data_IF_352082883560
#
_entry.id   IF_352082883560
#
_cell.length_a   1.000
_cell.length_b   1.000
_cell.length_c   1.000
_cell.angle_alpha   90.00
_cell.angle_beta   90.00
_cell.angle_gamma   90.00
#
_symmetry.space_group_name_H-M   'P 1'
#
loop_
_entity.id
_entity.type
_entity.pdbx_description
1 polymer ?
#
# COMPACT_ATOMS: atom_id res chain seq x y z
N UNK A 1 4.08 8.70 -33.85
CA UNK A 1 2.92 7.86 -32.34
C UNK A 1 2.91 6.72 -32.69
N UNK A 2 2.96 5.93 -33.75
CA UNK A 2 2.89 4.78 -33.84
C UNK A 2 4.24 3.82 -33.86
N UNK A 3 5.21 4.50 -34.40
CA UNK A 3 6.52 3.74 -34.16
C UNK A 3 7.02 3.48 -32.52
N UNK A 4 6.54 4.37 -31.34
CA UNK A 4 6.88 4.33 -30.11
C UNK A 4 6.05 3.38 -29.07
N UNK A 5 5.01 2.89 -29.89
CA UNK A 5 4.08 2.11 -29.42
C UNK A 5 4.18 0.43 -29.41
N UNK A 6 4.92 0.34 -31.06
CA UNK A 6 5.33 -0.56 -31.08
C UNK A 6 6.25 -1.41 -30.37
N UNK A 7 7.33 -0.46 -29.94
CA UNK A 7 8.47 -0.81 -28.49
C UNK A 7 7.90 -1.13 -28.02
N UNK A 8 7.17 -0.65 -27.46
CA UNK A 8 6.18 -0.75 -26.06
C UNK A 8 5.15 -2.32 -25.81
N UNK A 9 4.80 -2.67 -26.60
CA UNK A 9 4.47 -3.99 -27.08
C UNK A 9 5.72 -5.48 -26.73
N UNK A 10 6.34 -5.14 -26.81
CA UNK A 10 8.14 -6.30 -26.58
C UNK A 10 8.51 -6.31 -25.48
N UNK A 11 8.21 -5.15 -24.60
CA UNK A 11 8.56 -5.19 -23.21
C UNK A 11 7.32 -6.25 -22.56
N UNK A 12 6.23 -5.70 -22.54
CA UNK A 12 4.64 -6.70 -22.02
C UNK A 12 4.88 -7.82 -22.67
N UNK A 13 5.51 -8.30 -23.25
CA UNK A 13 5.32 -10.09 -24.11
C UNK A 13 6.42 -10.64 -23.65
N UNK A 14 7.28 -9.98 -22.88
CA UNK A 14 8.33 -11.09 -22.34
C UNK A 14 7.79 -11.57 -20.70
N UNK A 15 7.03 -11.01 -20.10
CA UNK A 15 6.72 -11.72 -18.53
C UNK A 15 5.66 -12.47 -18.22
N UNK A 16 5.21 -13.38 -19.30
CA UNK A 16 4.34 -14.38 -19.56
C UNK A 16 4.97 -15.74 -19.87
N UNK A 17 5.88 -15.99 -20.44
CA UNK A 17 6.83 -17.09 -21.28
C UNK A 17 8.53 -16.60 -21.57
N UNK A 18 9.37 -16.67 -20.27
CA UNK A 18 10.08 -17.71 -20.88
C UNK A 18 10.90 -18.07 -19.31
N UNK A 19 10.82 -19.60 -19.51
CA UNK A 19 11.91 -20.48 -19.01
C UNK A 19 13.05 -19.69 -19.00
N UNK A 20 14.29 -20.25 -17.85
CA UNK A 20 15.41 -20.34 -17.40
C UNK A 20 16.13 -19.97 -18.87
N UNK A 21 16.74 -19.02 -19.12
CA UNK A 21 17.57 -18.68 -19.88
C UNK A 21 18.71 -17.71 -19.84
N UNK A 22 19.86 -18.30 -19.01
CA UNK A 22 20.81 -17.17 -18.45
C UNK A 22 20.85 -15.87 -19.08
N UNK A 23 20.83 -14.64 -19.44
CA UNK A 23 21.50 -13.67 -19.98
C UNK A 23 22.93 -13.55 -19.74
N UNK A 24 24.10 -13.28 -20.44
CA UNK A 24 25.29 -12.94 -20.18
C UNK A 24 25.59 -11.65 -19.52
N UNK A 25 25.99 -11.85 -18.18
CA UNK A 25 26.37 -11.00 -17.64
C UNK A 25 26.70 -9.03 -18.06
N UNK A 26 27.69 -8.93 -19.33
CA UNK A 26 27.92 -7.79 -20.11
C UNK A 26 26.80 -7.31 -20.84
N UNK A 27 25.74 -8.01 -20.89
CA UNK A 27 24.83 -7.31 -21.76
C UNK A 27 24.10 -6.52 -20.69
N UNK A 28 23.96 -6.66 -19.41
CA UNK A 28 23.27 -5.97 -18.36
C UNK A 28 23.59 -5.05 -17.71
N UNK A 29 25.30 -4.95 -17.68
CA UNK A 29 25.70 -3.54 -17.60
C UNK A 29 25.51 -2.33 -18.17
N UNK A 30 25.91 -2.60 -19.64
CA UNK A 30 25.39 -1.49 -20.42
C UNK A 30 23.44 -0.80 -20.09
N UNK A 31 22.95 -1.94 -20.68
CA UNK A 31 21.62 -1.83 -20.51
C UNK A 31 21.17 -1.20 -18.90
N UNK A 32 21.85 -1.71 -17.91
CA UNK A 32 21.60 -0.67 -16.55
C UNK A 32 22.40 0.59 -16.54
N UNK A 33 23.30 1.25 -16.91
CA UNK A 33 23.58 2.99 -17.33
C UNK A 33 22.45 2.97 -18.49
N UNK A 34 22.05 2.45 -19.29
CA UNK A 34 21.11 3.18 -20.17
C UNK A 34 19.96 3.37 -19.31
N UNK A 35 19.53 2.52 -18.70
CA UNK A 35 17.99 2.45 -17.85
C UNK A 35 18.34 3.71 -16.57
N UNK A 36 19.63 3.74 -15.98
CA UNK A 36 19.92 4.97 -15.04
C UNK A 36 19.72 6.02 -15.99
N UNK A 37 20.35 6.74 -17.09
CA UNK A 37 20.26 7.96 -17.97
C UNK A 37 18.89 8.15 -18.23
N UNK A 38 17.72 7.21 -18.29
CA UNK A 38 16.14 6.98 -19.15
C UNK A 38 15.57 7.51 -18.07
N UNK A 39 15.93 6.65 -16.57
CA UNK A 39 15.17 7.51 -15.30
C UNK A 39 15.54 8.76 -15.07
N UNK A 40 16.73 9.56 -15.27
CA UNK A 40 17.36 10.59 -14.79
C UNK A 40 16.36 11.67 -16.16
N UNK A 41 16.03 11.46 -16.89
CA UNK A 41 15.46 11.98 -18.18
C UNK A 41 13.83 12.13 -17.51
N UNK A 42 13.34 11.01 -17.10
CA UNK A 42 11.72 10.49 -16.84
C UNK A 42 11.54 11.60 -15.27
N UNK A 43 12.38 11.65 -14.56
CA UNK A 43 12.15 12.75 -13.44
C UNK A 43 12.23 13.81 -13.63
N UNK A 44 12.87 14.46 -14.75
CA UNK A 44 12.58 15.63 -15.53
C UNK A 44 11.17 15.99 -15.86
N UNK A 45 10.42 14.66 -16.96
CA UNK A 45 9.60 15.26 -17.30
C UNK A 45 8.11 15.03 -16.17
N UNK A 46 8.74 14.03 -15.53
CA UNK A 46 7.51 14.06 -13.59
C UNK A 46 7.46 15.34 -13.23
N UNK A 47 8.81 16.14 -13.06
CA UNK A 47 8.91 17.64 -12.46
C UNK A 47 7.76 18.36 -13.34
N UNK A 48 8.40 18.28 -14.96
CA UNK A 48 7.39 19.30 -15.52
C UNK A 48 5.96 19.12 -15.16
N UNK A 49 5.46 17.74 -15.79
CA UNK A 49 4.32 17.20 -15.18
C UNK A 49 3.68 17.91 -13.67
N UNK A 50 4.14 17.75 -12.81
CA UNK A 50 4.11 18.01 -11.48
C UNK A 50 3.87 19.53 -11.85
N UNK A 51 4.57 20.41 -12.37
CA UNK A 51 4.58 22.22 -12.57
C UNK A 51 2.59 22.07 -13.19
N UNK A 52 2.35 21.44 -14.59
CA UNK A 52 1.68 21.48 -15.25
C UNK A 52 0.61 21.03 -14.77
N UNK A 53 0.24 20.09 -13.92
CA UNK A 53 -0.86 19.53 -13.19
C UNK A 53 -1.04 20.86 -11.69
N UNK A 54 -0.28 21.11 -11.39
CA UNK A 54 -0.61 22.65 -10.49
C UNK A 54 -1.37 23.62 -11.40
N UNK A 55 -0.67 23.92 -12.47
CA UNK A 55 -1.03 25.13 -13.24
C UNK A 55 -2.46 24.70 -13.79
N UNK A 56 -3.05 23.64 -14.36
CA UNK A 56 -4.19 23.06 -14.97
C UNK A 56 -5.25 22.76 -13.63
N UNK A 57 -4.81 22.17 -12.93
CA UNK A 57 -5.73 22.41 -11.23
C UNK A 57 -6.19 24.11 -10.97
N UNK A 58 -5.65 25.08 -11.19
CA UNK A 58 -6.25 26.13 -11.00
C UNK A 58 -6.83 26.72 -12.19
N UNK A 59 -7.45 25.83 -13.15
CA UNK A 59 -7.86 26.53 -14.53
C UNK A 59 -8.89 25.17 -14.98
N UNK A 60 -9.48 24.65 -14.07
CA UNK A 60 -10.22 23.75 -14.30
C UNK A 60 -11.97 23.54 -14.90
N UNK A 61 -11.88 24.69 -15.50
CA UNK A 61 -13.00 25.61 -16.03
C UNK A 61 -13.88 25.25 -17.06
N UNK A 62 -13.05 24.13 -18.17
CA UNK A 62 -13.10 23.68 -19.59
C UNK A 62 -12.78 22.15 -19.49
N UNK A 63 -13.76 21.53 -20.53
CA UNK A 63 -13.30 20.24 -20.56
C UNK A 63 -11.93 19.68 -21.25
N UNK A 64 -11.45 20.59 -21.98
CA UNK A 64 -10.04 20.60 -22.52
C UNK A 64 -9.19 20.30 -21.52
N UNK A 65 -9.22 21.44 -20.61
CA UNK A 65 -8.48 21.55 -19.33
C UNK A 65 -8.33 20.48 -18.38
N UNK A 66 -9.58 20.12 -18.07
CA UNK A 66 -9.82 18.58 -17.67
C UNK A 66 -9.06 17.62 -18.39
N UNK A 67 -9.28 17.28 -19.29
CA UNK A 67 -8.31 16.37 -20.27
C UNK A 67 -7.31 16.28 -20.27
N UNK A 68 -6.59 17.69 -20.62
CA UNK A 68 -4.91 17.86 -20.26
C UNK A 68 -4.55 17.51 -19.00
N UNK A 69 -5.48 17.58 -17.92
CA UNK A 69 -5.01 17.49 -15.94
C UNK A 69 -4.54 15.77 -15.96
N UNK A 70 -5.78 15.43 -16.48
CA UNK A 70 -6.09 13.87 -16.54
C UNK A 70 -5.12 13.01 -17.26
N UNK A 71 -4.60 14.14 -18.73
CA UNK A 71 -3.27 13.44 -19.11
C UNK A 71 -1.91 13.55 -18.85
N UNK A 72 -1.83 14.33 -17.84
CA UNK A 72 -0.71 14.51 -17.67
C UNK A 72 -0.58 14.12 -16.17
N UNK A 73 -1.56 13.74 -15.50
CA UNK A 73 -1.68 13.01 -14.41
C UNK A 73 -1.56 11.60 -14.39
N UNK A 74 -2.24 10.78 -15.76
CA UNK A 74 -1.85 9.30 -16.71
C UNK A 74 -0.40 9.40 -17.11
N UNK A 75 0.09 10.04 -17.19
CA UNK A 75 1.81 10.15 -17.98
C UNK A 75 2.79 10.41 -16.44
N UNK A 76 2.39 11.13 -16.10
CA UNK A 76 3.06 11.09 -14.16
C UNK A 76 2.88 9.58 -13.88
N UNK A 77 2.01 9.08 -13.90
CA UNK A 77 1.65 7.73 -13.19
C UNK A 77 2.68 6.94 -14.05
N UNK A 78 2.68 7.18 -15.13
CA UNK A 78 2.71 5.88 -16.55
C UNK A 78 4.84 6.52 -15.87
N UNK A 79 4.90 7.26 -16.12
CA UNK A 79 6.90 7.26 -15.23
C UNK A 79 7.07 7.10 -13.84
N UNK A 80 5.70 7.22 -12.81
CA UNK A 80 6.46 7.00 -11.64
C UNK A 80 6.11 5.30 -11.56
N UNK A 81 5.86 4.62 -12.93
CA UNK A 81 5.84 2.95 -12.71
C UNK A 81 6.85 2.93 -13.53
N UNK A 82 7.29 3.27 -14.61
CA UNK A 82 8.45 2.90 -15.04
C UNK A 82 9.94 3.07 -14.10
N UNK A 83 9.70 4.13 -13.56
CA UNK A 83 10.60 3.86 -12.44
C UNK A 83 11.19 3.42 -11.58
N UNK A 84 10.07 2.96 -10.95
CA UNK A 84 9.50 2.04 -9.61
C UNK A 84 9.89 0.58 -10.29
N UNK A 85 9.88 0.21 -11.27
CA UNK A 85 10.05 -1.20 -12.18
C UNK A 85 11.40 -0.93 -12.07
N UNK A 86 12.46 -0.26 -12.88
CA UNK A 86 13.97 -0.13 -12.69
C UNK A 86 14.28 -0.42 -11.78
N UNK A 87 14.26 0.17 -10.49
CA UNK A 87 14.37 0.30 -9.35
C UNK A 87 13.89 -0.80 -8.64
N UNK A 88 13.06 -1.56 -8.97
CA UNK A 88 12.99 -3.20 -8.43
C UNK A 88 13.80 -3.84 -8.93
N UNK A 89 13.99 -3.77 -10.45
CA UNK A 89 14.94 -4.94 -11.24
C UNK A 89 16.45 -4.63 -10.81
N UNK A 90 17.13 -3.28 -10.79
CA UNK A 90 18.70 -3.19 -9.92
C UNK A 90 18.42 -3.97 -8.92
N UNK A 91 17.57 -3.33 -7.68
CA UNK A 91 17.26 -4.37 -6.37
C UNK A 91 17.64 -6.01 -6.42
N UNK A 92 16.44 -6.59 -7.26
CA UNK A 92 16.52 -8.25 -7.57
C UNK A 92 18.03 -8.33 -7.95
N UNK A 93 19.01 -7.49 -9.02
CA UNK A 93 20.11 -7.79 -9.41
C UNK A 93 20.79 -7.67 -8.43
N UNK A 94 20.77 -6.94 -7.81
CA UNK A 94 21.72 -6.81 -6.02
C UNK A 94 21.49 -8.04 -5.38
N UNK A 95 19.76 -8.39 -5.35
CA UNK A 95 19.68 -9.18 -4.31
C UNK A 95 20.45 -11.23 -4.81
N UNK A 96 20.47 -10.87 -6.14
CA UNK A 96 21.30 -12.01 -7.42
C UNK A 96 22.73 -12.48 -6.58
N UNK A 97 22.96 -10.99 -6.32
CA UNK A 97 24.89 -10.51 -6.37
C UNK A 97 25.02 -11.00 -4.66
N UNK A 98 24.01 -10.45 -4.07
CA UNK A 98 24.33 -11.14 -2.59
C UNK A 98 23.96 -12.68 -2.09
N UNK A 99 23.40 -12.73 -2.73
CA UNK A 99 22.66 -14.78 -2.93
C UNK A 99 24.31 -15.68 -3.01
N UNK A 100 24.90 -15.09 -4.30
CA UNK A 100 26.09 -15.55 -4.78
C UNK A 100 27.30 -15.02 -3.82
N UNK A 101 27.21 -13.99 -3.32
CA UNK A 101 28.24 -13.43 -2.25
C UNK A 101 27.97 -14.05 -0.91
N UNK A 102 27.19 -14.38 -0.17
CA UNK A 102 26.53 -15.34 0.60
C UNK A 102 27.19 -17.01 0.37
N UNK A 103 27.10 -17.37 -0.93
CA UNK A 103 27.09 -19.10 -1.60
C UNK A 103 28.79 -19.05 -1.22
N UNK A 104 29.52 -18.04 -1.75
CA UNK A 104 30.98 -18.28 -1.56
C UNK A 104 31.61 -18.03 -0.27
N UNK A 105 30.60 -17.52 0.10
CA UNK A 105 31.46 -17.21 1.97
C UNK A 105 31.04 -18.49 2.54
N UNK A 106 30.62 -18.84 2.38
CA UNK A 106 29.87 -20.14 2.94
C UNK A 106 30.43 -21.22 2.69
N UNK A 107 31.03 -21.59 1.40
CA UNK A 107 31.98 -22.26 0.99
C UNK A 107 33.81 -22.02 1.68
N UNK A 108 33.96 -20.78 1.67
CA UNK A 108 35.10 -20.18 2.48
C UNK A 108 35.15 -20.52 4.00
N UNK A 109 33.92 -20.05 4.90
CA UNK A 109 33.74 -20.82 6.18
C UNK A 109 33.96 -22.57 5.97
N UNK A 110 33.71 -23.30 4.78
CA UNK A 110 33.62 -24.55 5.66
C UNK A 110 35.25 -24.99 5.04
N UNK A 111 35.83 -24.65 4.24
CA UNK A 111 37.06 -24.54 3.81
C UNK A 111 37.97 -24.23 5.12
N UNK A 112 37.87 -23.35 5.74
CA UNK A 112 38.47 -22.58 6.92
C UNK A 112 38.22 -23.38 8.33
N UNK A 113 36.82 -24.41 8.76
CA UNK A 113 36.54 -24.97 9.53
C UNK A 113 37.45 -26.51 9.25
N UNK A 114 37.64 -26.74 8.23
CA UNK A 114 38.23 -27.91 7.66
C UNK A 114 39.81 -28.15 8.05
N UNK A 115 40.55 -27.14 7.81
CA UNK A 115 42.34 -26.37 8.31
C UNK A 115 41.56 -26.51 8.92
N UNK A 116 41.03 -25.81 10.35
CA UNK A 116 41.30 -26.00 11.78
C UNK A 116 41.07 -26.75 12.38
N UNK A 117 40.07 -27.75 11.88
CA UNK A 117 40.20 -29.24 12.28
C UNK A 117 41.13 -30.01 11.96
N UNK A 118 42.02 -29.91 10.94
CA UNK A 118 43.65 -30.57 10.73
C UNK A 118 44.51 -30.30 11.76
N UNK A 119 44.34 -28.60 12.02
CA UNK A 119 45.54 -28.11 12.26
C UNK A 119 45.30 -29.02 13.90
N UNK A 120 44.29 -28.86 14.35
CA UNK A 120 44.11 -29.05 15.84
C UNK A 120 44.01 -30.84 16.03
N UNK A 121 43.87 -31.41 14.82
CA UNK A 121 44.09 -33.01 15.44
C UNK A 121 45.81 -32.92 15.34
N UNK A 122 46.25 -32.37 14.29
CA UNK A 122 47.84 -32.66 14.25
C UNK A 122 48.74 -31.96 15.68
N UNK A 123 48.25 -31.03 15.77
CA UNK A 123 48.58 -30.05 17.24
C UNK A 123 48.33 -31.19 18.67
N UNK A 124 46.68 -31.59 18.29
CA UNK A 124 46.51 -32.32 19.60
C UNK A 124 47.38 -33.77 19.75
N UNK A 125 47.76 -34.44 18.12
CA UNK A 125 48.95 -35.53 18.18
C UNK A 125 50.18 -35.30 19.00
N UNK A 126 50.54 -34.21 18.35
CA UNK A 126 51.99 -33.60 18.61
C UNK A 126 52.26 -33.45 20.49
N UNK A 127 50.60 -32.86 20.83
CA UNK A 127 50.93 -32.80 22.46
C UNK A 127 50.89 -34.23 23.12
N UNK A 128 50.09 -35.67 22.85
CA UNK A 128 49.96 -36.57 23.09
C UNK A 128 51.39 -37.67 23.19
N UNK A 129 51.83 -37.12 22.17
CA UNK A 129 53.14 -37.96 22.06
C UNK A 129 54.31 -37.22 22.49
N UNK A 130 54.24 -35.81 22.83
CA UNK A 130 55.55 -35.53 24.03
C UNK A 130 54.87 -35.66 25.35
N UNK A 131 53.87 -35.54 25.55
CA UNK A 131 53.34 -36.15 26.94
C UNK A 131 53.29 -37.78 27.08
N UNK A 132 53.55 -38.39 25.91
CA UNK A 132 53.61 -40.33 26.35
C UNK A 132 55.42 -40.01 26.33
N UNK A 133 55.91 -39.11 25.55
CA UNK A 133 57.48 -39.49 25.62
C UNK A 133 57.92 -38.81 27.21
N UNK A 134 57.31 -37.46 28.02
CA UNK A 134 57.87 -37.12 29.28
C UNK A 134 57.56 -38.28 30.29
N UNK A 135 56.15 -38.40 29.86
CA UNK A 135 55.98 -39.93 31.44
C UNK A 135 57.09 -40.93 31.14
N UNK A 136 57.11 -41.73 29.89
CA UNK A 136 58.22 -42.54 29.87
C UNK A 136 59.60 -42.69 30.39
N UNK A 137 60.14 -41.03 30.19
CA UNK A 137 61.67 -40.84 31.05
C UNK A 137 60.98 -40.44 32.25
N UNK A 138 61.23 -41.48 33.14
CA UNK A 138 61.57 -41.32 35.37
C UNK A 138 62.29 -39.40 35.25
N UNK A 139 62.48 -38.78 34.03
CA UNK A 139 63.42 -37.44 34.09
C UNK A 139 62.76 -36.63 33.56
N UNK A 140 62.18 -35.30 34.45
CA UNK A 140 60.96 -34.40 34.11
C UNK A 140 62.27 -33.30 33.71
N UNK A 141 63.47 -33.54 32.88
CA UNK A 141 63.79 -32.75 31.76
C UNK A 141 64.66 -32.94 30.26
N UNK A 142 64.04 -32.12 30.05
CA UNK A 142 64.23 -32.57 28.10
C UNK A 142 66.42 -32.66 28.83
N UNK A 143 67.09 -32.01 29.32
CA UNK A 143 68.65 -31.71 29.84
C UNK A 143 69.45 -33.21 29.86
N UNK A 144 68.38 -33.77 30.79
CA UNK A 144 69.06 -35.43 31.66
C UNK A 144 68.75 -36.21 30.58
N UNK A 145 67.96 -36.12 29.21
CA UNK A 145 67.66 -37.12 28.24
C UNK A 145 68.53 -36.97 26.97
N UNK A 146 69.12 -35.32 26.73
CA UNK A 146 69.85 -35.10 25.66
C UNK A 146 71.84 -35.36 26.23
N UNK A 147 71.67 -35.90 27.53
CA UNK A 147 73.00 -36.15 28.27
C UNK A 147 73.15 -37.81 28.49
N UNK A 148 72.19 -38.52 28.51
CA UNK A 148 72.02 -39.78 28.95
C UNK A 148 72.18 -40.54 28.21
N UNK A 149 71.70 -40.71 26.82
CA UNK A 149 71.81 -41.17 26.13
C UNK A 149 72.72 -41.76 24.76
N UNK A 150 73.93 -39.94 24.72
CA UNK A 150 74.62 -39.67 24.00
C UNK A 150 76.22 -40.18 24.27
N UNK A 151 76.57 -40.49 23.04
CA UNK A 151 78.27 -41.72 23.26
C UNK A 151 78.52 -40.50 22.68
N UNK A 152 78.60 -39.13 22.06
CA UNK A 152 79.56 -38.33 21.62
C UNK A 152 78.98 -36.80 21.75
N UNK A 153 79.32 -36.15 21.90
CA UNK A 153 79.39 -34.23 21.83
C UNK A 153 78.86 -33.80 20.37
N UNK A 154 78.62 -34.62 19.28
CA UNK A 154 78.09 -34.33 18.16
C UNK A 154 76.91 -34.86 18.19
N UNK A 155 76.56 -35.76 18.84
CA UNK A 155 75.42 -36.33 19.10
C UNK A 155 74.34 -35.38 19.83
N UNK A 156 74.70 -34.31 21.51
CA UNK A 156 74.02 -33.62 21.96
C UNK A 156 73.79 -32.62 20.90
N UNK A 157 74.66 -31.98 20.34
CA UNK A 157 74.82 -30.68 19.46
C UNK A 157 73.43 -31.19 18.34
N UNK A 158 73.47 -32.47 17.63
CA UNK A 158 72.43 -32.44 16.72
C UNK A 158 71.20 -32.96 16.99
N UNK A 159 71.10 -33.20 18.40
CA UNK A 159 69.49 -33.26 19.03
C UNK A 159 69.24 -31.78 19.57
N UNK A 160 69.73 -31.38 19.95
CA UNK A 160 69.59 -29.66 20.65
C UNK A 160 69.24 -29.09 19.29
N UNK A 161 69.80 -28.85 18.12
CA UNK A 161 69.16 -28.52 16.69
C UNK A 161 68.13 -29.44 16.49
N UNK A 162 67.86 -30.67 16.69
CA UNK A 162 66.54 -31.00 16.64
C UNK A 162 65.57 -30.90 17.54
N UNK A 163 65.35 -30.72 18.40
CA UNK A 163 64.63 -30.18 19.49
C UNK A 163 64.41 -28.31 19.13
N UNK A 164 64.95 -27.22 18.71
CA UNK A 164 64.92 -26.13 18.42
C UNK A 164 63.61 -26.13 16.86
N UNK A 165 64.33 -26.68 16.27
CA UNK A 165 63.44 -26.97 15.23
C UNK A 165 62.41 -27.62 15.39
N UNK A 166 61.99 -28.50 16.47
CA UNK A 166 60.82 -29.42 16.81
C UNK A 166 59.87 -28.15 17.56
N UNK A 167 60.48 -27.15 18.31
CA UNK A 167 59.76 -26.22 19.03
C UNK A 167 59.43 -24.94 18.03
N UNK A 168 60.24 -24.73 17.06
CA UNK A 168 59.97 -23.37 16.01
C UNK A 168 58.64 -24.31 15.17
N UNK A 169 58.58 -25.41 15.16
CA UNK A 169 57.46 -25.90 14.18
C UNK A 169 56.22 -26.20 14.36
N UNK A 170 56.14 -26.42 16.30
CA UNK A 170 55.37 -26.08 17.17
C UNK A 170 54.45 -25.03 17.24
N UNK A 171 55.06 -23.92 17.78
CA UNK A 171 55.12 -22.35 17.67
C UNK A 171 54.40 -22.03 16.53
N UNK A 172 55.12 -22.27 14.81
CA UNK A 172 54.40 -22.00 13.87
C UNK A 172 53.26 -22.67 13.83
N UNK A 173 53.01 -23.88 14.15
CA UNK A 173 51.03 -25.02 13.91
C UNK A 173 50.43 -24.21 15.30
N UNK A 174 50.75 -23.33 16.25
CA UNK A 174 50.09 -22.92 17.05
C UNK A 174 49.52 -21.55 16.50
N UNK A 175 49.93 -20.53 15.56
CA UNK A 175 49.82 -19.86 15.22
C UNK A 175 49.09 -19.92 14.11
N UNK A 176 49.32 -20.63 12.34
CA UNK A 176 48.63 -21.00 11.67
C UNK A 176 46.98 -21.26 12.60
N UNK A 177 46.68 -21.84 13.93
CA UNK A 177 45.73 -22.17 14.45
C UNK A 177 45.07 -21.20 14.55
N UNK A 178 45.86 -20.10 15.53
CA UNK A 178 45.23 -18.95 15.58
C UNK A 178 45.09 -17.76 14.87
N UNK A 179 45.48 -18.12 13.67
CA UNK A 179 45.24 -17.23 12.60
C UNK A 179 43.76 -17.95 11.48
N UNK A 180 43.46 -19.26 11.86
CA UNK A 180 42.73 -20.06 10.95
C UNK A 180 41.51 -19.19 11.50
N UNK A 181 41.59 -19.65 13.12
CA UNK A 181 40.46 -19.51 13.92
C UNK A 181 40.20 -18.19 14.16
N UNK A 182 40.72 -17.01 13.83
CA UNK A 182 40.49 -15.72 13.71
C UNK A 182 39.83 -15.21 12.44
N UNK A 183 40.27 -15.70 11.37
CA UNK A 183 39.93 -15.62 10.02
C UNK A 183 38.57 -16.02 10.03
N UNK A 184 37.85 -17.29 10.61
CA UNK A 184 37.15 -18.16 11.12
C UNK A 184 35.95 -17.12 11.62
N UNK A 185 36.12 -16.37 12.97
CA UNK A 185 35.49 -15.85 13.35
C UNK A 185 34.99 -14.07 12.56
N UNK A 186 35.68 -13.75 11.86
CA UNK A 186 35.68 -12.87 11.05
C UNK A 186 34.84 -13.11 9.64
N UNK A 187 34.98 -14.45 9.26
CA UNK A 187 34.08 -14.61 8.25
C UNK A 187 33.04 -14.84 8.70
N UNK A 188 32.46 -15.42 10.14
CA UNK A 188 31.20 -16.04 10.23
C UNK A 188 30.38 -14.58 11.04
N UNK A 189 31.12 -13.15 11.28
CA UNK A 189 30.90 -12.13 11.18
C UNK A 189 30.07 -11.62 9.97
N UNK A 190 30.67 -11.75 9.08
CA UNK A 190 30.75 -11.01 7.94
C UNK A 190 29.02 -11.51 7.19
N UNK A 191 29.53 -13.05 7.72
CA UNK A 191 28.02 -13.71 7.31
C UNK A 191 26.92 -13.12 7.46
N UNK A 192 27.16 -12.34 9.20
CA UNK A 192 25.63 -12.65 9.85
C UNK A 192 25.03 -11.16 9.39
N UNK A 193 26.29 -10.29 8.91
CA UNK A 193 25.74 -8.81 8.53
C UNK A 193 25.27 -8.95 6.95
N UNK A 194 26.09 -9.70 6.49
CA UNK A 194 25.21 -9.96 5.01
C UNK A 194 24.07 -11.00 5.04
N UNK A 195 23.39 -11.86 5.79
CA UNK A 195 22.34 -11.98 5.75
C UNK A 195 21.35 -10.87 7.05
N UNK A 196 21.71 -10.01 7.16
CA UNK A 196 20.89 -8.98 7.50
C UNK A 196 20.60 -8.14 6.08
N UNK A 197 21.69 -7.63 5.78
CA UNK A 197 21.27 -6.74 4.33
C UNK A 197 20.56 -7.69 3.26
N UNK A 198 20.44 -8.84 3.25
CA UNK A 198 19.64 -9.89 2.38
C UNK A 198 18.34 -9.92 2.91
N UNK A 199 17.78 -9.80 4.22
CA UNK A 199 16.54 -9.36 4.92
C UNK A 199 16.22 -8.02 4.46
N UNK A 200 16.60 -7.08 4.69
CA UNK A 200 16.75 -5.98 4.42
C UNK A 200 15.98 -5.77 3.21
N UNK A 201 17.01 -6.14 1.92
CA UNK A 201 16.75 -5.86 0.45
C UNK A 201 15.65 -6.89 -0.07
N UNK A 202 15.09 -7.72 0.60
CA UNK A 202 13.67 -8.79 0.54
C UNK A 202 12.62 -7.68 0.99
N UNK A 203 12.65 -7.10 2.27
CA UNK A 203 11.76 -6.09 2.58
C UNK A 203 11.38 -5.14 1.68
N UNK A 204 12.71 -4.61 1.40
CA UNK A 204 12.67 -3.58 0.37
C UNK A 204 11.72 -3.54 -1.27
N UNK A 205 11.94 -4.85 -1.52
CA UNK A 205 12.01 -5.27 -2.68
C UNK A 205 10.41 -5.79 -2.55
N UNK A 206 9.82 -6.56 -1.28
CA UNK A 206 8.28 -6.46 -1.23
C UNK A 206 7.56 -4.85 -1.20
N UNK A 207 8.10 -3.77 -0.43
CA UNK A 207 7.64 -2.54 -0.61
C UNK A 207 7.24 -2.05 -1.59
N UNK A 208 8.27 -2.35 -2.82
CA UNK A 208 8.37 -1.84 -4.00
C UNK A 208 7.20 -2.42 -5.06
N UNK A 209 7.11 -3.73 -4.68
CA UNK A 209 6.14 -4.41 -5.27
C UNK A 209 4.71 -4.22 -4.77
N UNK A 210 4.59 -3.49 -4.01
CA UNK A 210 3.45 -2.73 -2.89
C UNK A 210 3.14 -1.54 -3.60
N UNK A 211 3.88 -0.70 -4.10
CA UNK A 211 4.34 0.42 -4.45
C UNK A 211 3.44 0.32 -5.89
N UNK A 212 3.97 -0.64 -6.90
CA UNK A 212 3.48 -0.85 -7.82
C UNK A 212 2.42 -1.23 -8.43
N UNK A 213 1.67 -2.08 -7.40
CA UNK A 213 0.49 -2.39 -7.20
C UNK A 213 -0.57 -0.94 -6.98
N UNK A 214 -0.10 -0.33 -6.21
CA UNK A 214 -1.08 1.06 -5.83
C UNK A 214 -1.06 1.95 -6.79
N UNK A 215 0.13 1.65 -7.41
CA UNK A 215 0.58 2.95 -8.94
C UNK A 215 -0.28 2.40 -10.33
N UNK A 216 -0.79 0.89 -10.22
CA UNK A 216 -0.86 0.05 -11.18
C UNK A 216 -2.30 0.77 -11.42
N UNK A 217 -3.32 0.49 -9.87
CA UNK A 217 -4.74 1.17 -9.41
C UNK A 217 -5.09 2.04 -10.13
N UNK A 218 -3.95 2.99 -9.79
CA UNK A 218 -4.12 4.25 -9.62
C UNK A 218 -3.99 4.82 -11.37
N UNK A 219 -3.63 4.40 -12.12
CA UNK A 219 -3.20 4.60 -13.39
C UNK A 219 -4.76 3.78 -13.95
N UNK A 220 -5.15 2.52 -13.72
CA UNK A 220 -6.75 1.92 -14.32
C UNK A 220 -7.52 3.11 -13.68
N UNK A 221 -7.90 4.09 -12.71
CA UNK A 221 -8.47 4.29 -12.54
C UNK A 221 -8.82 5.55 -12.85
N UNK A 222 -7.54 6.23 -12.98
CA UNK A 222 -7.46 7.46 -13.96
C UNK A 222 -7.60 7.61 -15.47
N UNK A 223 -7.33 6.63 -15.85
CA UNK A 223 -7.78 5.82 -17.61
C UNK A 223 -9.40 5.54 -17.84
N UNK A 224 -10.35 5.00 -16.51
CA UNK A 224 -11.51 4.74 -16.27
C UNK A 224 -11.93 6.54 -16.12
N UNK A 225 -11.68 7.19 -15.77
CA UNK A 225 -12.29 8.36 -15.43
C UNK A 225 -12.09 9.47 -16.30
N UNK A 226 -10.78 9.07 -17.24
CA UNK A 226 -10.32 10.00 -18.36
C UNK A 226 -11.85 9.49 -19.67
N UNK A 227 -11.92 7.99 -19.79
CA UNK A 227 -12.75 6.83 -20.70
C UNK A 227 -14.22 7.90 -20.73
N UNK A 228 -14.18 7.77 -19.40
CA UNK A 228 -15.96 8.02 -18.60
C UNK A 228 -16.58 9.71 -19.44
N UNK A 229 -15.43 10.44 -18.77
CA UNK A 229 -15.79 11.95 -18.91
C UNK A 229 -15.44 11.91 -20.89
N UNK A 230 -15.00 11.61 -21.78
CA UNK A 230 -14.93 11.50 -22.88
C UNK A 230 -16.41 10.69 -23.32
N UNK A 231 -17.05 9.67 -22.78
CA UNK A 231 -18.17 9.14 -22.78
C UNK A 231 -19.69 10.24 -22.77
N UNK A 232 -19.17 10.57 -21.12
CA UNK A 232 -20.65 11.17 -21.32
C UNK A 232 -20.52 12.50 -21.80
N UNK A 233 -19.49 13.41 -21.85
CA UNK A 233 -19.46 14.71 -22.10
C UNK A 233 -19.25 14.28 -23.58
N UNK A 234 -19.16 13.64 -24.78
CA UNK A 234 -18.97 13.15 -25.95
C UNK A 234 -18.20 13.83 -26.44
N UNK A 235 -17.02 14.63 -25.83
CA UNK A 235 -16.22 15.42 -26.46
C UNK A 235 -16.37 16.90 -26.75
N UNK A 236 -17.95 16.76 -25.87
CA UNK A 236 -18.51 18.76 -26.31
C UNK A 236 -18.57 19.15 -25.02
N UNK A 237 -18.07 20.67 -25.15
CA UNK A 237 -17.44 21.75 -24.11
C UNK A 237 -19.03 21.73 -23.57
N UNK A 238 -20.05 21.89 -24.35
CA UNK A 238 -21.48 22.64 -23.81
C UNK A 238 -22.34 21.65 -22.70
N UNK A 239 -22.00 20.41 -23.35
CA UNK A 239 -22.25 19.44 -22.47
C UNK A 239 -21.42 19.06 -21.09
N UNK A 240 -20.15 19.24 -21.40
CA UNK A 240 -19.68 19.28 -20.06
C UNK A 240 -19.50 20.69 -18.98
N UNK A 241 -20.04 22.07 -19.67
CA UNK A 241 -20.50 22.82 -18.82
C UNK A 241 -21.60 22.72 -18.27
N UNK A 242 -23.08 22.40 -18.79
CA UNK A 242 -24.09 21.52 -18.51
C UNK A 242 -24.17 21.13 -16.96
N UNK A 243 -23.25 19.71 -17.20
CA UNK A 243 -22.95 19.14 -16.32
C UNK A 243 -22.33 20.10 -14.58
N UNK A 244 -21.21 20.33 -14.88
CA UNK A 244 -20.57 21.09 -14.66
C UNK A 244 -21.45 22.32 -13.59
N UNK A 245 -22.11 23.19 -14.36
CA UNK A 245 -23.30 23.82 -13.92
C UNK A 245 -24.27 22.75 -12.66
N UNK A 246 -24.55 21.56 -13.01
CA UNK A 246 -25.52 20.88 -12.40
C UNK A 246 -24.90 20.36 -11.30
N UNK A 247 -23.35 20.19 -10.91
CA UNK A 247 -23.17 19.37 -9.49
C UNK A 247 -22.68 20.53 -8.48
N UNK A 248 -21.99 22.15 -9.58
CA UNK A 248 -22.07 23.25 -8.24
C UNK A 248 -23.43 23.63 -7.89
N UNK A 249 -24.49 23.35 -8.32
CA UNK A 249 -25.93 23.85 -8.05
C UNK A 249 -26.07 22.43 -7.01
N UNK A 250 -25.82 21.32 -6.80
CA UNK A 250 -26.07 20.56 -6.38
C UNK A 250 -25.09 20.98 -4.76
N UNK A 251 -23.76 21.20 -4.92
CA UNK A 251 -23.04 21.51 -4.18
C UNK A 251 -23.49 22.29 -2.67
N UNK A 252 -23.97 23.88 -3.59
CA UNK A 252 -24.42 24.93 -2.64
C UNK A 252 -26.20 24.29 -2.42
N UNK A 253 -27.03 23.32 -3.06
CA UNK A 253 -27.48 23.20 -2.11
C UNK A 253 -27.59 22.37 -1.09
N UNK A 254 -26.45 21.56 -0.79
CA UNK A 254 -26.24 20.93 0.44
C UNK A 254 -25.32 21.75 1.28
N UNK A 255 -24.77 22.36 0.82
CA UNK A 255 -24.04 23.64 1.96
C UNK A 255 -25.57 24.25 2.72
N UNK A 256 -26.40 25.05 1.15
CA UNK A 256 -27.44 25.88 2.64
C UNK A 256 -28.32 24.52 3.48
N UNK A 257 -28.47 23.31 2.87
CA UNK A 257 -28.97 22.91 3.53
C UNK A 257 -28.24 22.86 5.34
N UNK A 258 -27.01 22.55 4.80
CA UNK A 258 -26.16 22.36 6.52
C UNK A 258 -26.34 23.57 7.27
N UNK A 259 -26.04 25.24 6.83
CA UNK A 259 -26.40 26.47 7.40
C UNK A 259 -27.95 26.23 7.80
N UNK A 260 -28.85 25.78 6.71
CA UNK A 260 -30.19 26.20 7.36
C UNK A 260 -30.40 24.88 8.44
N UNK A 261 -29.56 23.56 8.34
CA UNK A 261 -29.56 22.45 10.06
C UNK A 261 -28.72 23.67 11.37
N UNK A 262 -27.44 24.01 11.16
CA UNK A 262 -27.12 24.73 11.96
C UNK A 262 -27.79 25.86 12.52
N UNK A 263 -28.69 26.76 11.59
CA UNK A 263 -29.49 27.71 12.20
C UNK A 263 -31.04 26.96 13.39
N UNK A 264 -30.90 26.03 12.73
CA UNK A 264 -32.24 24.86 13.50
C UNK A 264 -31.62 25.31 15.05
N UNK A 265 -30.45 24.36 15.55
CA UNK A 265 -29.43 23.75 15.92
C UNK A 265 -29.59 25.27 17.32
N UNK A 266 -28.83 26.25 16.44
CA UNK A 266 -28.95 27.46 16.80
C UNK A 266 -29.96 27.99 17.81
N UNK A 267 -31.13 27.90 17.12
CA UNK A 267 -32.37 28.67 17.78
C UNK A 267 -33.48 27.10 17.36
N UNK A 268 -33.43 26.72 18.98
CA UNK A 268 -34.23 25.46 18.80
C UNK A 268 -35.92 26.05 18.70
N UNK A 269 -36.56 25.09 18.57
CA UNK A 269 -38.22 24.99 18.38
C UNK A 269 -38.85 24.41 17.53
N UNK A 270 -37.96 24.24 16.40
CA UNK A 270 -38.53 23.30 15.26
C UNK A 270 -38.43 21.94 14.90
N UNK A 271 -37.22 21.50 16.19
CA UNK A 271 -36.77 20.10 16.32
C UNK A 271 -38.20 19.41 16.58
N UNK A 272 -37.78 18.10 16.36
CA UNK A 272 -38.95 16.77 17.01
C UNK A 272 -38.42 15.99 17.17
N UNK A 273 -38.45 15.00 18.84
CA UNK A 273 -38.66 13.69 19.04
C UNK A 273 -39.20 12.90 17.86
N UNK A 274 -38.40 12.09 17.70
CA UNK A 274 -38.67 10.61 16.94
C UNK A 274 -37.97 9.71 17.33
N UNK A 275 -39.34 8.63 17.48
CA UNK A 275 -38.58 6.88 17.60
C UNK A 275 -38.44 6.49 16.70
N UNK A 276 -37.76 5.27 16.63
CA UNK A 276 -37.70 4.11 15.97
C UNK A 276 -38.63 3.67 15.37
N UNK A 277 -38.80 3.90 13.29
CA UNK A 277 -39.74 3.49 13.18
C UNK A 277 -41.50 4.77 13.14
N UNK A 278 -40.85 5.90 13.54
CA UNK A 278 -41.91 7.03 13.05
C UNK A 278 -41.65 7.92 11.84
N UNK A 279 -42.69 7.75 11.32
CA UNK A 279 -42.47 8.14 9.90
C UNK A 279 -42.40 9.60 9.75
N UNK A 280 -40.85 9.83 8.78
CA UNK A 280 -40.19 11.32 9.39
C UNK A 280 -40.07 11.68 7.39
N UNK A 281 -40.92 11.00 6.93
CA UNK A 281 -41.20 11.79 5.49
C UNK A 281 -41.74 10.63 4.39
N UNK A 282 -41.44 11.09 2.68
CA UNK A 282 -41.82 10.57 1.90
C UNK A 282 -41.12 10.36 0.85
N UNK A 283 -40.44 8.98 0.15
CA UNK A 283 -39.24 9.32 -0.88
C UNK A 283 -39.91 9.98 -1.71
N UNK A 284 -38.71 11.10 -2.65
CA UNK A 284 -39.20 12.05 -3.31
C UNK A 284 -38.31 12.04 -4.45
N UNK A 285 -37.73 13.31 -5.04
CA UNK A 285 -36.84 13.58 -5.88
C UNK A 285 -36.89 15.24 -6.36
N UNK A 286 -36.44 15.46 -4.30
CA UNK A 286 -35.99 16.75 -4.12
C UNK A 286 -34.21 16.79 -4.94
N UNK A 287 -33.96 17.67 -5.27
CA UNK A 287 -32.26 18.11 -5.33
C UNK A 287 -31.99 17.78 -6.88
N UNK A 288 -31.13 17.67 -7.37
CA UNK A 288 -30.53 17.62 -8.61
C UNK A 288 -30.63 15.90 -8.75
N UNK A 289 -31.79 15.13 -8.65
CA UNK A 289 -31.23 13.58 -8.54
C UNK A 289 -32.24 13.22 -10.28
N UNK A 290 -31.58 12.23 -10.99
CA UNK A 290 -31.73 11.36 -11.99
C UNK A 290 -33.19 10.48 -12.05
N UNK A 291 -33.43 10.49 -10.39
CA UNK A 291 -34.92 9.66 -10.20
C UNK A 291 -35.87 9.67 -8.96
N UNK A 292 -36.65 8.91 -8.49
CA UNK A 292 -36.88 8.89 -7.03
C UNK A 292 -36.11 7.82 -6.34
N UNK A 293 -35.69 8.59 -5.24
CA UNK A 293 -34.92 7.17 -4.54
C UNK A 293 -34.54 8.20 -2.97
N UNK A 294 -34.46 7.46 -2.08
CA UNK A 294 -33.83 8.08 -0.75
C UNK A 294 -32.24 7.79 -0.58
N UNK A 295 -31.08 8.79 -0.30
CA UNK A 295 -30.02 8.44 -0.09
C UNK A 295 -29.82 8.47 1.90
N UNK A 296 -29.42 7.60 2.36
CA UNK A 296 -29.32 7.29 3.03
C UNK A 296 -28.24 7.59 3.50
N UNK A 297 -27.34 8.64 4.39
CA UNK A 297 -26.21 8.38 5.46
C UNK A 297 -26.02 8.47 6.36
N UNK A 298 -25.17 7.39 6.92
CA UNK A 298 -24.60 7.76 8.59
C UNK A 298 -23.32 8.42 8.92
N UNK A 299 -23.26 9.60 9.85
CA UNK A 299 -22.10 9.71 10.13
C UNK A 299 -21.53 10.46 11.56
N UNK A 300 -20.56 10.16 12.27
CA UNK A 300 -20.26 10.29 13.60
C UNK A 300 -20.09 12.14 13.85
N UNK A 301 -21.40 12.41 14.26
CA UNK A 301 -21.53 14.07 14.32
C UNK A 301 -22.80 14.09 15.56
N UNK A 302 -22.45 15.34 16.30
CA UNK A 302 -23.27 15.66 17.55
C UNK A 302 -23.82 17.03 16.98
N UNK A 303 -25.02 17.20 18.06
CA UNK A 303 -25.61 19.16 17.94
C UNK A 303 -23.82 19.85 18.08
N UNK A 304 -23.54 19.64 19.06
CA UNK A 304 -22.59 20.24 19.13
C UNK A 304 -21.44 20.33 18.58
N UNK A 305 -21.08 19.13 17.66
CA UNK A 305 -19.87 19.47 16.38
C UNK A 305 -20.55 20.53 15.66
N UNK A 306 -22.43 20.28 15.42
CA UNK A 306 -22.37 21.54 14.30
C UNK A 306 -22.31 22.98 15.44
N UNK A 307 -22.61 23.18 16.39
CA UNK A 307 -22.11 24.73 17.07
C UNK A 307 -21.01 24.89 17.03
N UNK A 308 -20.11 23.59 17.06
CA UNK A 308 -18.01 23.97 17.00
C UNK A 308 -18.03 24.18 16.07
N UNK A 309 -18.69 24.11 14.25
CA UNK A 309 -18.54 24.17 13.17
C UNK A 309 -17.37 23.26 12.36
N UNK A 310 -17.22 22.21 13.69
CA UNK A 310 -17.00 20.59 13.30
C UNK A 310 -17.94 19.69 12.26
N UNK A 311 -18.51 19.91 11.07
CA UNK A 311 -19.19 19.50 10.37
C UNK A 311 -18.46 19.49 8.86
N UNK A 312 -18.38 18.08 8.14
CA UNK A 312 -18.57 18.21 6.80
C UNK A 312 -19.04 17.03 6.31
N UNK A 313 -19.74 16.74 5.04
CA UNK A 313 -20.09 15.49 4.25
C UNK A 313 -19.10 15.05 3.47
N UNK A 314 -17.75 15.10 3.36
CA UNK A 314 -16.45 14.60 2.98
C UNK A 314 -15.54 13.89 4.46
N UNK A 315 -16.13 14.05 5.46
CA UNK A 315 -15.65 13.39 6.58
C UNK A 315 -16.68 12.53 7.42
N UNK A 316 -15.98 11.63 8.17
CA UNK A 316 -16.93 10.87 9.45
C UNK A 316 -18.04 10.55 8.90
N UNK A 317 -18.11 10.17 7.71
CA UNK A 317 -19.13 9.21 6.88
C UNK A 317 -19.22 8.08 7.41
N UNK A 318 -20.17 7.03 7.72
CA UNK A 318 -19.47 5.37 7.80
C UNK A 318 -20.32 5.01 6.91
N UNK A 319 -19.69 3.44 6.82
CA UNK A 319 -20.77 2.44 6.28
C UNK A 319 -22.35 2.45 6.66
N UNK A 320 -23.19 2.64 6.23
CA UNK A 320 -24.44 2.56 6.68
C UNK A 320 -24.87 0.91 6.91
N UNK A 321 -24.30 0.36 5.96
CA UNK A 321 -24.50 -1.65 5.82
C UNK A 321 -24.24 -1.87 7.61
N UNK A 322 -22.94 -1.44 8.28
CA UNK A 322 -22.90 -2.50 8.92
C UNK A 322 -23.31 -1.77 10.70
N UNK A 323 -24.36 -0.73 10.26
CA UNK A 323 -25.31 -0.48 11.57
C UNK A 323 -26.60 -0.99 10.83
N UNK A 324 -27.11 -1.21 9.93
CA UNK A 324 -28.15 -1.58 9.86
C UNK A 324 -28.29 -3.29 9.69
N UNK A 325 -27.65 -3.83 8.84
CA UNK A 325 -27.30 -5.75 8.80
C UNK A 325 -27.00 -6.67 10.19
N UNK A 326 -26.60 -5.72 11.17
CA UNK A 326 -26.44 -6.59 12.11
C UNK A 326 -26.90 -5.33 13.63
N UNK A 327 -27.39 -4.09 13.58
CA UNK A 327 -27.99 -3.65 14.37
C UNK A 327 -27.08 -2.85 15.62
N UNK A 328 -27.06 -1.14 14.94
CA UNK A 328 -27.63 -0.46 15.99
C UNK A 328 -28.61 0.44 16.07
N UNK A 329 -29.30 0.42 14.10
CA UNK A 329 -30.03 1.46 13.96
C UNK A 329 -31.14 0.43 12.88
N UNK A 330 -32.45 0.56 13.11
CA UNK A 330 -33.19 0.20 12.29
C UNK A 330 -33.51 0.56 10.57
N UNK A 331 -34.12 -0.49 9.82
CA UNK A 331 -34.05 -0.11 8.52
C UNK A 331 -35.17 1.25 8.20
N UNK A 332 -34.87 2.21 7.37
CA UNK A 332 -35.44 3.77 7.32
C UNK A 332 -36.75 3.51 6.29
N UNK A 333 -37.10 2.23 5.64
CA UNK A 333 -38.47 2.72 4.89
C UNK A 333 -39.12 1.49 5.53
N UNK A 334 -40.48 1.42 4.78
CA UNK A 334 -41.51 1.07 5.26
C UNK A 334 -41.99 -0.82 4.97
N UNK A 335 -41.70 -1.37 3.75
CA UNK A 335 -41.69 -2.50 3.41
C UNK A 335 -40.94 -3.48 4.49
N UNK A 336 -41.67 -4.74 4.46
CA UNK A 336 -40.12 -5.93 5.18
C UNK A 336 -39.96 -6.50 3.07
N UNK A 337 -38.66 -5.88 3.34
CA UNK A 337 -37.88 -6.30 2.25
C UNK A 337 -37.25 -7.84 1.86
N UNK A 338 -38.09 -8.55 2.79
CA UNK A 338 -37.71 -9.79 2.37
C UNK A 338 -37.09 -10.60 1.08
N UNK A 339 -36.91 -9.93 -0.06
CA UNK A 339 -36.61 -10.03 -1.63
C UNK A 339 -35.49 -9.16 -1.30
N UNK A 340 -34.79 -8.39 -0.70
CA UNK A 340 -33.93 -7.59 -0.99
C UNK A 340 -32.59 -8.74 -1.04
N UNK A 341 -31.27 -8.54 -1.51
CA UNK A 341 -30.55 -9.48 -1.25
C UNK A 341 -29.81 -9.01 0.40
N UNK A 342 -29.49 -10.13 0.93
CA UNK A 342 -28.80 -9.57 2.70
C UNK A 342 -27.86 -8.42 2.46
N UNK A 343 -28.21 -7.24 3.55
CA UNK A 343 -26.79 -5.96 3.53
C UNK A 343 -25.53 -6.67 3.50
N UNK A 344 -25.34 -7.80 3.90
CA UNK A 344 -24.53 -8.73 4.42
C UNK A 344 -23.36 -9.46 2.47
N UNK A 345 -24.57 -9.37 1.75
CA UNK A 345 -24.05 -10.25 0.20
C UNK A 345 -23.80 -9.46 -0.51
N UNK A 346 -24.17 -7.65 -0.33
CA UNK A 346 -23.82 -6.38 -0.93
C UNK A 346 -22.20 -6.39 -0.79
N UNK A 347 -21.80 -6.35 0.00
CA UNK A 347 -19.92 -5.86 0.33
C UNK A 347 -19.25 -6.58 -1.00
N UNK A 348 -19.99 -7.74 -1.52
CA UNK A 348 -19.02 -7.81 -3.25
C UNK A 348 -19.84 -7.28 -4.39
N UNK A 349 -19.29 -6.69 -4.79
CA UNK A 349 -19.49 -6.42 -6.63
C UNK A 349 -21.08 -6.34 -7.15
N UNK A 350 -20.97 -4.65 -6.68
CA UNK A 350 -21.50 -3.36 -7.48
C UNK A 350 -22.14 -3.44 -8.98
N UNK A 351 -22.65 -4.67 -9.32
CA UNK A 351 -23.57 -4.82 -10.61
C UNK A 351 -25.16 -5.43 -10.47
N UNK A 352 -26.04 -4.59 -9.74
CA UNK A 352 -27.51 -5.24 -10.19
C UNK A 352 -28.66 -3.72 -9.83
N UNK A 353 -28.79 -3.26 -10.57
CA UNK A 353 -30.32 -1.98 -10.24
C UNK A 353 -31.02 -1.62 -9.46
N UNK A 354 -31.48 -0.38 -9.51
CA UNK A 354 -32.78 -0.29 -8.66
C UNK A 354 -33.70 -0.59 -8.36
N UNK A 355 -34.13 -1.91 -9.27
CA UNK A 355 -35.69 -2.31 -9.19
C UNK A 355 -35.44 -3.31 -8.23
N UNK A 356 -34.63 -3.72 -7.44
CA UNK A 356 -34.64 -4.50 -6.29
C UNK A 356 -34.28 -3.57 -4.95
N UNK A 357 -34.99 -2.24 -5.11
CA UNK A 357 -34.97 -1.66 -3.73
C UNK A 357 -33.52 -0.85 -3.14
N UNK A 358 -32.44 -1.61 -3.99
CA UNK A 358 -31.46 -0.55 -3.31
C UNK A 358 -30.29 -0.68 -4.53
N UNK A 359 -30.12 1.43 -4.98
CA UNK A 359 -29.71 1.51 -6.09
C UNK A 359 -28.09 1.71 -5.90
N UNK A 360 -27.88 1.72 -4.78
CA UNK A 360 -25.97 2.68 -4.72
C UNK A 360 -25.38 1.82 -3.37
N UNK A 361 -24.71 1.30 -3.25
CA UNK A 361 -24.08 0.84 -2.32
C UNK A 361 -22.92 2.42 -1.42
N UNK A 362 -22.38 2.15 -0.07
CA UNK A 362 -21.46 2.88 0.18
C UNK A 362 -19.74 2.50 -0.01
N UNK A 363 -19.24 3.54 -0.41
CA UNK A 363 -17.95 2.92 -0.95
C UNK A 363 -17.74 3.47 -2.23
N UNK A 364 -16.59 2.44 -3.00
CA UNK A 364 -16.13 2.48 -4.07
C UNK A 364 -17.45 1.64 -5.23
N UNK A 365 -18.40 2.26 -5.33
CA UNK A 365 -18.95 2.01 -6.36
C UNK A 365 -18.51 1.93 -7.91
N UNK A 366 -18.90 1.02 -8.89
CA UNK A 366 -18.62 1.30 -10.69
C UNK A 366 -19.93 2.30 -10.60
N UNK A 367 -20.78 3.41 -10.14
CA UNK A 367 -21.49 4.20 -10.47
C UNK A 367 -20.70 5.98 -9.64
N UNK A 368 -20.14 5.49 -8.52
CA UNK A 368 -19.48 6.72 -8.25
C UNK A 368 -17.99 6.52 -9.11
N UNK A 369 -17.43 5.92 -9.68
CA UNK A 369 -16.47 5.25 -10.40
C UNK A 369 -16.79 5.80 -11.62
N UNK A 370 -17.75 5.66 -12.23
CA UNK A 370 -18.45 5.81 -13.23
C UNK A 370 -18.27 7.24 -13.25
N UNK A 371 -18.89 7.97 -12.36
CA UNK A 371 -19.42 9.39 -12.03
C UNK A 371 -18.51 10.09 -10.86
N UNK A 372 -17.50 10.17 -10.74
CA UNK A 372 -16.26 10.83 -10.20
C UNK A 372 -16.35 12.30 -9.97
N UNK A 373 -17.41 13.08 -10.86
CA UNK A 373 -17.16 14.29 -10.51
C UNK A 373 -18.72 14.62 -10.11
N UNK A 374 -19.33 14.10 -9.73
CA UNK A 374 -21.04 13.91 -8.58
C UNK A 374 -20.71 13.70 -7.43
N UNK A 375 -19.44 12.96 -7.20
CA UNK A 375 -19.08 12.62 -5.27
C UNK A 375 -17.70 13.39 -5.06
N UNK A 376 -16.86 13.62 -6.23
CA UNK A 376 -15.49 13.55 -5.91
C UNK A 376 -15.35 15.38 -6.20
N UNK A 377 -16.22 16.51 -6.61
CA UNK A 377 -16.14 17.53 -6.75
C UNK A 377 -16.17 18.35 -5.34
N UNK A 378 -17.65 17.87 -4.51
CA UNK A 378 -17.68 18.33 -3.39
C UNK A 378 -16.76 18.26 -2.15
N UNK A 379 -15.93 16.70 -2.44
CA UNK A 379 -15.20 16.09 -1.06
C UNK A 379 -14.06 15.01 -2.21
N UNK A 380 -13.01 15.89 -2.61
CA UNK A 380 -11.90 15.75 -3.33
C UNK A 380 -11.26 14.14 -2.86
N UNK A 381 -11.62 14.03 -1.83
CA UNK A 381 -11.00 12.94 -0.82
C UNK A 381 -12.43 11.66 -1.13
N UNK A 382 -13.40 11.77 -1.47
CA UNK A 382 -13.79 10.68 -2.24
C UNK A 382 -14.65 10.55 -3.92
N UNK A 383 -13.27 10.70 -4.87
CA UNK A 383 -13.60 10.96 -5.94
C UNK A 383 -13.41 9.14 -6.02
N UNK A 384 -14.64 8.86 -6.56
CA UNK A 384 -14.98 7.39 -6.65
C UNK A 384 -16.08 7.16 -5.70
N UNK A 385 -15.94 7.49 -4.58
CA UNK A 385 -16.56 6.63 -3.50
C UNK A 385 -18.23 7.65 -3.35
N UNK A 386 -19.11 6.56 -2.69
CA UNK A 386 -20.31 6.84 -2.48
C UNK A 386 -20.58 7.15 -0.75
N UNK A 387 -21.03 7.87 -0.50
CA UNK A 387 -20.78 8.04 1.42
C UNK A 387 -22.27 7.67 1.81
N UNK A 388 -23.10 6.95 1.33
CA UNK A 388 -23.73 6.45 2.04
C UNK A 388 -24.56 5.20 1.45
N UNK A 389 -26.06 4.81 1.32
CA UNK A 389 -26.54 3.95 0.40
C UNK A 389 -28.08 4.69 -0.35
N UNK A 390 -28.35 4.45 -1.42
CA UNK A 390 -29.18 5.16 -2.01
C UNK A 390 -30.46 3.61 -2.50
N UNK A 391 -31.64 4.21 -1.97
CA UNK A 391 -32.66 3.18 -2.12
C UNK A 391 -33.97 3.79 -2.68
N UNK A 392 -34.51 3.04 -3.44
CA UNK A 392 -35.72 3.01 -3.83
C UNK A 392 -36.52 2.01 -3.81
N UNK A 393 -37.56 2.61 -3.34
CA UNK A 393 -39.15 1.96 -3.20
C UNK A 393 -40.15 2.84 -4.47
N UNK A 394 -41.37 1.91 -3.97
CA UNK A 394 -42.54 2.50 -5.25
C UNK A 394 -42.82 4.15 -4.56
N UNK A 395 -42.79 4.97 -5.42
CA UNK A 395 -43.89 6.28 -5.24
C UNK A 395 -44.15 6.48 -3.87
N UNK A 396 -44.09 7.27 -3.19
CA UNK A 396 -45.02 7.40 -2.05
C UNK A 396 -44.60 6.69 -1.28
N UNK A 397 -43.05 5.41 -0.95
CA UNK A 397 -42.87 4.85 0.06
C UNK A 397 -42.69 6.32 1.11
N UNK A 398 -43.22 5.28 2.08
CA UNK A 398 -43.04 6.56 3.92
C UNK A 398 -41.29 6.17 4.23
N UNK A 399 -40.98 7.13 4.48
CA UNK A 399 -39.40 7.16 4.97
C UNK A 399 -39.06 6.82 7.08
N UNK A 400 -38.65 6.39 7.42
CA UNK A 400 -38.90 6.10 8.74
C UNK A 400 -37.82 6.40 9.44
N UNK A 401 -38.26 7.01 11.17
CA UNK A 401 -36.80 6.88 11.58
C UNK A 401 -35.60 5.45 12.26
N UNK A 402 -34.66 5.68 11.74
CA UNK A 402 -34.07 4.47 11.58
C UNK A 402 -33.42 4.30 13.46
N UNK A 403 -33.87 5.26 14.42
CA UNK A 403 -32.95 4.89 15.86
C UNK A 403 -33.95 6.75 16.12
N UNK A 404 -34.23 5.90 17.61
CA UNK A 404 -34.68 7.41 18.55
C UNK A 404 -33.49 8.40 18.60
N UNK A 405 -33.99 9.66 17.87
CA UNK A 405 -33.41 11.07 17.69
C UNK A 405 -34.22 12.13 18.50
N UNK A 406 -33.68 12.99 17.78
CA UNK A 406 -33.95 14.53 17.69
C UNK A 406 -33.80 15.17 15.97
N UNK A 407 -34.63 14.86 15.34
CA UNK A 407 -35.06 14.86 13.98
C UNK A 407 -34.80 16.44 13.74
N UNK A 408 -34.46 17.50 12.29
CA UNK A 408 -34.19 18.45 12.37
C UNK A 408 -34.44 18.36 10.66
N UNK A 409 -35.70 19.15 10.59
CA UNK A 409 -36.19 18.83 8.73
C UNK A 409 -35.58 20.66 8.03
N UNK A 410 -35.07 19.95 7.45
CA UNK A 410 -34.13 20.85 6.07
C UNK A 410 -35.44 21.01 4.79
N UNK A 411 -36.14 21.89 4.18
CA UNK A 411 -36.62 22.09 2.93
C UNK A 411 -36.13 23.39 2.49
N UNK A 412 -35.79 22.95 0.80
CA UNK A 412 -34.80 23.99 0.17
C UNK A 412 -35.72 23.99 -1.20
N UNK A 413 -36.93 23.16 -1.24
CA UNK A 413 -37.20 22.83 -2.07
C UNK A 413 -37.08 21.98 -3.42
N UNK A 414 -38.31 21.45 -4.58
CA UNK A 414 -37.79 20.36 -5.45
C UNK A 414 -36.51 20.55 -6.57
N UNK A 415 -36.30 21.97 -6.29
CA UNK A 415 -34.24 22.00 -6.54
C UNK A 415 -33.10 22.21 -5.84
N UNK A 416 -33.59 22.23 -4.63
CA UNK A 416 -32.20 22.52 -3.38
C UNK A 416 -32.08 21.05 -2.74
N UNK A 417 -33.33 20.25 -3.10
CA UNK A 417 -33.06 19.07 -1.71
C UNK A 417 -33.70 19.58 -0.37
N UNK A 418 -35.04 18.70 -0.16
CA UNK A 418 -35.66 18.31 1.20
C UNK A 418 -34.98 17.17 1.92
N UNK A 419 -34.56 17.24 3.07
CA UNK A 419 -34.31 16.00 3.52
C UNK A 419 -34.55 16.33 5.04
N UNK A 420 -34.33 15.12 6.33
CA UNK A 420 -34.00 14.92 7.50
C UNK A 420 -33.30 14.26 8.56
N UNK A 421 -32.14 15.61 9.14
CA UNK A 421 -31.19 15.05 10.07
C UNK A 421 -31.54 14.50 11.44
N UNK A 422 -31.35 13.51 12.03
CA UNK A 422 -31.67 13.07 13.30
C UNK A 422 -30.19 13.01 14.00
N UNK A 423 -30.17 13.49 15.33
CA UNK A 423 -29.30 13.29 15.81
C UNK A 423 -29.77 12.20 16.92
N UNK A 424 -28.86 11.43 17.19
CA UNK A 424 -28.79 9.68 18.10
C UNK A 424 -28.02 10.37 19.53
N UNK A 425 -28.48 9.89 20.63
CA UNK A 425 -28.02 9.28 21.46
C UNK A 425 -26.13 8.47 21.78
N UNK A 426 -26.28 7.70 20.29
CA UNK A 426 -25.29 6.83 20.81
C UNK A 426 -23.95 8.13 19.51
N UNK A 427 -23.76 9.48 19.73
CA UNK A 427 -23.08 10.00 18.72
C UNK A 427 -23.47 9.82 17.15
N UNK A 428 -24.17 9.31 17.04
CA UNK A 428 -24.12 9.46 15.21
C UNK A 428 -25.49 10.49 15.03
N UNK A 429 -25.56 10.50 13.78
CA UNK A 429 -26.04 11.35 12.60
C UNK A 429 -26.83 10.68 11.92
N UNK A 430 -27.55 10.34 11.31
CA UNK A 430 -28.69 9.96 10.27
C UNK A 430 -29.09 10.94 9.39
N UNK A 431 -28.85 10.98 8.00
CA UNK A 431 -29.32 11.77 7.29
C UNK A 431 -30.43 10.99 6.35
N UNK A 432 -31.46 11.94 5.88
CA UNK A 432 -32.70 11.22 4.62
C UNK A 432 -32.78 12.59 3.94
N UNK A 433 -32.06 12.25 3.00
CA UNK A 433 -32.31 12.94 1.67
C UNK A 433 -32.94 12.60 0.50
N UNK A 434 -33.28 13.62 -0.25
CA UNK A 434 -34.55 13.66 -1.81
C UNK A 434 -35.87 13.67 -1.16
N UNK A 435 -36.16 13.79 0.09
CA UNK A 435 -37.72 13.75 0.27
C UNK A 435 -38.53 14.59 0.04
N UNK A 436 -39.50 14.50 0.27
CA UNK A 436 -41.22 15.45 -0.16
C UNK A 436 -41.41 15.97 1.15
#
# INVERSE_FOLDING_TARGET
MLSKFLKILAVIGFLFSVTVGIPVKAELDDDLKNTQSQMEENKKEQDLLKQAIADAKNQEKTLANQLAYLDNQIELTELQIEETQAEYLAKQDELDNLLDNLANLAQKIEKTQSAIDKLTAAFTARIRDSYKTSQSSKLTSSLPMLLSTSSNLQDVVLRFKYLKVVEQHDQQLLGQLEEAKKTFNEEKANLETKKQELEELKDELSQEKQRLEGQSNTLAAQKSSKDHLLKVTKNDEATYQQMLNEILAEQQSLQQAFNQLLSQIKNPGNEVEVKRGDVIGIQGRSGQVTGEHLHFGVYRYTEQDFLNGKYSLCYSHLNPASYLNLGSLGWPLSADFSSIPSLADFNANDDAYCASGLCQVYGETKYAKLYPWVYGNLCPNLYGFHNGIDMNGPSGTAIYAAEDGVAYTVRLGDAGGNGVFIFHANGLMTLYWHLR
#
